data_IF_330976121070
#
_entry.id   IF_330976121070
#
_cell.length_a   1.000
_cell.length_b   1.000
_cell.length_c   1.000
_cell.angle_alpha   90.00
_cell.angle_beta   90.00
_cell.angle_gamma   90.00
#
_symmetry.space_group_name_H-M   'P 1'
#
loop_
_entity.id
_entity.type
_entity.pdbx_description
1 polymer ?
#
# COMPACT_ATOMS: atom_id res chain seq x y z
N UNK A 1 -53.21 38.29 14.99
CA UNK A 1 -53.64 37.44 13.99
C UNK A 1 -51.78 37.15 13.28
N UNK A 2 -51.54 36.00 12.90
CA UNK A 2 -52.54 34.58 12.95
C UNK A 2 -51.34 33.82 12.65
N UNK A 3 -50.74 32.68 13.49
CA UNK A 3 -50.79 31.39 12.44
C UNK A 3 -48.94 31.06 11.95
N UNK A 4 -47.94 30.42 12.33
CA UNK A 4 -48.06 28.73 12.56
C UNK A 4 -48.46 28.38 10.82
N UNK A 5 -47.52 27.30 10.37
CA UNK A 5 -46.73 26.10 10.91
C UNK A 5 -46.28 25.52 9.66
N UNK A 6 -45.23 24.89 9.69
CA UNK A 6 -44.66 23.78 9.47
C UNK A 6 -44.55 22.99 8.22
N UNK A 7 -43.48 22.69 8.06
CA UNK A 7 -42.75 21.13 7.41
C UNK A 7 -40.90 21.58 6.55
N UNK A 8 -40.58 20.50 7.24
CA UNK A 8 -40.59 18.75 7.74
C UNK A 8 -38.86 18.40 7.34
N UNK A 9 -39.12 17.45 8.21
CA UNK A 9 -38.21 16.15 8.61
C UNK A 9 -37.21 15.80 7.56
N UNK A 10 -35.94 15.59 7.47
CA UNK A 10 -35.16 14.68 6.31
C UNK A 10 -33.73 14.82 7.27
N UNK A 11 -33.58 14.04 8.51
CA UNK A 11 -32.62 13.47 8.47
C UNK A 11 -31.92 12.01 7.01
N UNK A 12 -31.02 12.37 6.71
CA UNK A 12 -29.74 11.66 5.78
C UNK A 12 -28.56 12.23 5.84
N UNK A 13 -27.83 11.77 6.71
CA UNK A 13 -26.79 11.11 6.97
C UNK A 13 -26.89 9.97 5.81
N UNK A 14 -25.63 10.17 5.11
CA UNK A 14 -25.12 8.97 4.08
C UNK A 14 -24.86 9.67 3.24
N UNK A 15 -23.48 10.40 2.48
CA UNK A 15 -22.86 9.50 1.94
C UNK A 15 -21.58 10.11 1.71
N UNK A 16 -20.45 8.91 2.63
CA UNK A 16 -19.66 8.54 2.91
C UNK A 16 -18.69 9.31 1.37
N UNK A 17 -18.59 10.33 1.23
CA UNK A 17 -17.51 10.72 0.42
C UNK A 17 -15.85 10.73 1.15
N UNK A 18 -15.87 9.76 1.18
CA UNK A 18 -14.74 9.29 2.21
C UNK A 18 -13.55 9.15 0.85
N UNK A 19 -12.88 10.40 0.29
CA UNK A 19 -12.20 11.29 -0.03
C UNK A 19 -11.08 10.63 1.06
N UNK A 20 -10.77 8.98 0.04
CA UNK A 20 -9.14 8.70 0.47
C UNK A 20 -8.13 9.40 -0.50
N UNK A 21 -7.97 10.44 -0.34
CA UNK A 21 -6.59 11.15 -0.64
C UNK A 21 -5.44 10.14 -0.86
N UNK A 22 -5.40 9.57 -1.36
CA UNK A 22 -4.07 8.77 -1.46
C UNK A 22 -2.99 9.71 -1.07
N UNK A 23 -2.93 9.34 -0.36
CA UNK A 23 -1.35 9.88 0.50
C UNK A 23 -0.26 9.29 -0.15
N UNK A 24 1.13 9.38 0.45
CA UNK A 24 2.25 8.84 0.05
C UNK A 24 2.04 7.43 1.07
N UNK A 25 1.40 6.66 0.92
CA UNK A 25 0.79 5.04 1.54
C UNK A 25 -0.01 4.15 0.66
N UNK A 26 -0.75 4.01 -0.18
CA UNK A 26 -1.61 3.46 -0.59
C UNK A 26 -0.61 2.08 -1.63
N UNK A 27 -0.38 1.69 -0.71
CA UNK A 27 0.18 -0.02 -1.25
C UNK A 27 -1.00 -0.78 -1.55
N UNK A 28 -1.85 -0.50 -0.27
CA UNK A 28 -3.27 -1.02 -0.12
C UNK A 28 -4.43 -0.91 -1.45
N UNK A 29 -4.01 -0.08 -2.28
CA UNK A 29 -5.07 0.23 -3.38
C UNK A 29 -4.35 -0.91 -4.77
N UNK A 30 -3.24 -1.60 -4.62
CA UNK A 30 -2.66 -2.42 -5.58
C UNK A 30 -2.82 -4.01 -4.86
N UNK A 31 -3.55 -4.25 -3.51
CA UNK A 31 -3.93 -5.41 -3.40
C UNK A 31 -5.40 -5.96 -3.25
N UNK A 32 -5.69 -7.12 -3.79
CA UNK A 32 -7.17 -7.64 -4.03
C UNK A 32 -7.91 -7.58 -2.79
N UNK A 33 -9.06 -7.75 -2.75
CA UNK A 33 -10.27 -7.71 -2.03
C UNK A 33 -9.84 -8.80 -0.96
N UNK A 34 -9.39 -10.04 -1.86
CA UNK A 34 -9.39 -11.40 -0.89
C UNK A 34 -8.09 -11.18 -0.11
N UNK A 35 -6.90 -10.54 -0.87
CA UNK A 35 -5.26 -10.08 -0.20
C UNK A 35 -5.55 -9.34 1.23
N UNK A 36 -6.56 -7.82 1.11
CA UNK A 36 -6.64 -7.57 1.94
C UNK A 36 -7.73 -8.49 3.28
N UNK A 37 -9.09 -9.02 2.93
CA UNK A 37 -9.59 -10.23 3.80
C UNK A 37 -8.51 -11.10 4.67
N UNK A 38 -7.54 -11.46 4.04
CA UNK A 38 -6.41 -12.71 4.63
C UNK A 38 -5.85 -11.39 5.44
N UNK A 39 -5.13 -10.34 5.16
CA UNK A 39 -4.58 -9.81 5.96
C UNK A 39 -5.33 -9.33 7.17
N UNK A 40 -6.30 -8.93 7.26
CA UNK A 40 -7.06 -8.81 8.67
C UNK A 40 -7.43 -10.08 9.27
N UNK A 41 -7.93 -11.37 8.40
CA UNK A 41 -8.03 -12.13 9.42
C UNK A 41 -6.49 -13.12 9.83
N UNK A 42 -5.41 -12.43 8.94
CA UNK A 42 -4.04 -12.61 10.09
C UNK A 42 -3.88 -11.93 10.81
N UNK A 43 -4.25 -10.54 10.87
CA UNK A 43 -4.28 -9.48 12.45
C UNK A 43 -5.02 -10.44 13.08
N UNK A 44 -6.18 -10.55 13.47
CA UNK A 44 -7.00 -11.09 14.20
C UNK A 44 -6.54 -12.17 14.23
N UNK A 45 -5.86 -13.14 13.89
CA UNK A 45 -5.07 -14.43 14.11
C UNK A 45 -3.61 -14.72 15.08
N UNK A 46 -3.34 -13.15 15.54
CA UNK A 46 -2.69 -12.78 15.66
C UNK A 46 -0.98 -12.81 14.60
N UNK A 47 -0.90 -12.96 13.60
CA UNK A 47 0.00 -13.46 12.88
C UNK A 47 0.27 -15.00 12.78
N UNK A 48 -0.34 -15.82 13.68
CA UNK A 48 -0.43 -17.34 13.41
C UNK A 48 -0.81 -17.80 12.44
N UNK A 49 -0.01 -18.10 11.27
CA UNK A 49 -0.54 -18.64 10.24
C UNK A 49 -0.83 -20.48 10.34
N UNK A 50 -0.79 -20.45 11.69
CA UNK A 50 -1.13 -22.08 11.75
C UNK A 50 -3.12 -21.65 12.46
N UNK A 51 -3.20 -20.43 12.93
CA UNK A 51 -4.90 -20.17 13.38
C UNK A 51 -6.05 -20.16 12.21
N UNK A 52 -4.96 -19.59 11.27
CA UNK A 52 -5.21 -18.90 9.67
C UNK A 52 -5.56 -20.31 9.10
N UNK A 53 -4.68 -21.18 9.32
CA UNK A 53 -4.94 -22.63 8.27
C UNK A 53 -5.90 -23.35 8.63
N UNK A 54 -5.90 -23.18 10.20
CA UNK A 54 -7.15 -24.31 10.87
C UNK A 54 -8.66 -23.08 10.40
N UNK A 55 -8.63 -21.86 10.34
CA UNK A 55 -9.53 -20.93 10.32
C UNK A 55 -10.31 -21.57 8.81
N UNK A 56 -9.45 -21.99 7.90
CA UNK A 56 -9.62 -21.58 6.28
C UNK A 56 -9.83 -23.08 6.28
N UNK A 57 -10.09 -23.46 6.93
CA UNK A 57 -9.91 -25.49 6.15
C UNK A 57 -8.49 -25.97 5.68
N UNK A 58 -7.46 -25.00 5.07
CA UNK A 58 -6.74 -25.40 4.53
C UNK A 58 -5.25 -26.15 4.92
N UNK A 59 -3.92 -26.48 4.24
CA UNK A 59 -2.73 -27.08 4.79
C UNK A 59 -2.01 -25.34 4.76
N UNK A 60 -1.43 -26.04 6.21
CA UNK A 60 -0.22 -24.99 6.45
C UNK A 60 0.69 -24.38 5.81
N UNK A 61 1.24 -25.28 5.10
CA UNK A 61 1.99 -25.12 3.46
C UNK A 61 1.33 -23.96 2.32
N UNK A 62 -0.61 -24.23 2.09
CA UNK A 62 -1.07 -23.51 1.21
C UNK A 62 -1.21 -22.28 1.64
N UNK A 63 -1.18 -21.88 3.30
CA UNK A 63 -1.55 -20.66 3.87
C UNK A 63 0.13 -19.82 3.28
N UNK A 64 0.74 -20.27 3.99
CA UNK A 64 2.20 -19.84 3.83
C UNK A 64 3.05 -19.41 2.90
N UNK A 65 2.52 -20.39 1.69
CA UNK A 65 2.58 -19.82 0.18
C UNK A 65 1.36 -18.60 -0.33
N UNK A 66 0.37 -18.11 0.12
CA UNK A 66 -0.33 -17.13 -0.10
C UNK A 66 0.32 -16.03 0.57
N UNK A 67 0.54 -16.16 1.74
CA UNK A 67 0.96 -14.89 3.00
C UNK A 67 2.98 -14.47 1.86
N UNK A 68 3.01 -15.56 1.29
CA UNK A 68 5.00 -15.19 0.76
C UNK A 68 4.19 -14.69 -0.35
N UNK A 69 3.44 -15.21 -1.78
CA UNK A 69 2.78 -14.36 -2.68
C UNK A 69 2.81 -12.58 -2.22
N UNK A 70 1.58 -12.75 -1.23
CA UNK A 70 1.18 -11.20 -0.62
C UNK A 70 2.48 -10.55 -0.40
N UNK A 71 3.23 -11.42 0.38
CA UNK A 71 4.59 -9.86 0.39
C UNK A 71 5.68 -10.03 -0.61
N UNK A 72 5.90 -10.38 -1.44
CA UNK A 72 6.28 -10.23 -2.77
C UNK A 72 5.79 -9.48 -3.75
N UNK A 73 4.04 -9.24 -3.38
CA UNK A 73 3.41 -8.37 -4.23
C UNK A 73 3.71 -7.31 -3.31
N UNK A 74 3.69 -6.84 -2.51
CA UNK A 74 4.09 -5.66 -1.59
C UNK A 74 5.12 -4.93 -2.42
N UNK A 75 6.48 -6.07 -1.95
CA UNK A 75 7.70 -5.50 -2.08
C UNK A 75 7.81 -4.71 -3.53
N UNK A 76 6.77 -5.63 -4.83
CA UNK A 76 7.24 -5.25 -5.58
C UNK A 76 6.70 -4.38 -5.95
N UNK A 77 5.00 -3.86 -5.41
CA UNK A 77 4.22 -2.32 -5.51
C UNK A 77 5.06 -1.26 -4.80
N UNK A 78 6.28 -1.80 -3.34
CA UNK A 78 7.16 -0.19 -2.77
C UNK A 78 8.62 -0.58 -3.73
N UNK A 79 8.80 -1.63 -4.17
CA UNK A 79 10.08 -1.03 -5.52
C UNK A 79 9.80 -0.25 -6.59
N UNK A 80 8.48 -0.55 -7.37
CA UNK A 80 8.21 0.00 -8.46
C UNK A 80 7.95 1.47 -7.83
N UNK A 81 7.11 1.78 -7.03
CA UNK A 81 6.94 3.28 -6.23
C UNK A 81 7.72 4.19 -6.36
N UNK A 82 9.19 3.24 -6.20
CA UNK A 82 10.58 4.42 -6.46
C UNK A 82 10.69 4.68 -7.77
N UNK A 83 10.04 4.91 -8.63
CA UNK A 83 9.98 6.56 -9.28
C UNK A 83 9.25 7.56 -8.11
N UNK A 84 10.03 7.91 -7.11
CA UNK A 84 9.88 8.49 -6.29
C UNK A 84 9.74 9.67 -7.04
N UNK A 85 9.15 11.17 -6.01
CA UNK A 85 9.71 12.68 -6.82
C UNK A 85 11.36 12.88 -7.00
N UNK A 86 11.92 12.08 -6.44
CA UNK A 86 13.74 11.87 -6.79
C UNK A 86 13.82 11.14 -8.11
N UNK A 87 13.07 10.24 -8.32
CA UNK A 87 13.39 9.06 -9.97
C UNK A 87 13.09 10.39 -11.28
N UNK A 88 12.21 11.34 -10.61
CA UNK A 88 11.13 11.90 -11.40
C UNK A 88 12.08 12.83 -12.13
N UNK A 89 12.54 13.48 -10.54
CA UNK A 89 13.57 15.07 -10.80
C UNK A 89 15.04 14.30 -11.87
N UNK A 90 15.81 13.56 -11.40
CA UNK A 90 16.56 12.77 -12.14
C UNK A 90 16.52 12.71 -13.33
N UNK A 91 15.22 11.44 -13.85
CA UNK A 91 14.89 11.93 -15.39
C UNK A 91 14.61 13.06 -15.72
N UNK A 92 14.24 13.87 -15.53
CA UNK A 92 14.25 15.63 -16.18
C UNK A 92 15.52 16.32 -16.07
N UNK A 93 16.20 16.20 -15.03
CA UNK A 93 17.48 16.68 -15.09
C UNK A 93 18.42 16.27 -16.33
N UNK A 94 18.73 14.62 -16.44
CA UNK A 94 18.86 14.15 -17.19
C UNK A 94 18.33 14.67 -18.56
N UNK A 95 16.95 14.74 -19.05
CA UNK A 95 16.53 15.38 -20.14
C UNK A 95 17.05 16.82 -20.46
N UNK A 96 17.29 18.03 -19.13
CA UNK A 96 17.86 19.10 -19.47
C UNK A 96 19.48 19.35 -19.59
N UNK A 97 20.25 17.95 -19.76
CA UNK A 97 21.18 17.80 -20.28
C UNK A 97 22.49 18.83 -19.16
N UNK A 98 21.97 18.53 -17.84
CA UNK A 98 22.22 18.66 -16.62
C UNK A 98 22.95 17.79 -15.58
N UNK A 99 22.67 16.26 -16.37
CA UNK A 99 23.21 15.20 -15.53
C UNK A 99 23.55 14.37 -16.72
N UNK A 100 24.45 13.76 -16.46
CA UNK A 100 25.06 12.69 -17.28
C UNK A 100 25.05 11.27 -17.20
N UNK A 101 24.82 10.14 -18.09
CA UNK A 101 24.25 9.19 -18.17
C UNK A 101 24.53 8.09 -17.06
N UNK A 102 25.85 8.40 -16.58
CA UNK A 102 26.69 7.75 -15.96
C UNK A 102 26.73 8.38 -14.38
N UNK A 103 26.73 9.33 -13.92
CA UNK A 103 26.16 9.79 -12.88
C UNK A 103 24.44 9.73 -12.35
N UNK A 104 23.43 9.74 -13.56
CA UNK A 104 22.25 9.17 -13.59
C UNK A 104 21.99 7.46 -13.20
N UNK A 105 22.70 7.06 -13.58
CA UNK A 105 22.50 5.59 -12.95
C UNK A 105 23.35 5.35 -11.77
N UNK A 106 24.63 5.86 -11.73
CA UNK A 106 25.00 5.78 -9.96
C UNK A 106 24.50 6.36 -8.97
N UNK A 107 23.65 6.90 -9.40
CA UNK A 107 22.47 7.72 -7.87
C UNK A 107 21.08 7.06 -7.62
N UNK A 108 20.74 6.44 -9.06
CA UNK A 108 19.66 5.56 -9.29
C UNK A 108 19.92 4.28 -8.73
N UNK A 109 21.16 3.86 -8.39
CA UNK A 109 21.42 2.15 -7.77
C UNK A 109 21.72 2.64 -6.58
N UNK A 110 22.53 3.61 -5.91
CA UNK A 110 23.05 3.80 -4.67
C UNK A 110 21.05 4.24 -3.95
N UNK A 111 20.24 4.94 -4.78
CA UNK A 111 19.21 4.82 -4.18
C UNK A 111 18.47 3.55 -3.54
N UNK A 112 18.48 2.45 -4.76
CA UNK A 112 17.82 1.42 -4.97
C UNK A 112 18.55 0.61 -3.33
N UNK A 113 19.75 0.55 -3.09
CA UNK A 113 20.22 0.08 -2.70
C UNK A 113 20.11 0.35 -0.74
N UNK A 114 20.04 1.79 -0.81
CA UNK A 114 19.29 2.70 0.45
C UNK A 114 17.88 2.14 0.61
N UNK A 115 16.83 1.63 -0.12
CA UNK A 115 15.66 1.18 0.35
C UNK A 115 15.59 -0.29 0.81
N UNK A 116 16.47 -1.12 0.16
CA UNK A 116 16.92 -2.18 0.05
C UNK A 116 17.71 -2.54 1.60
N UNK A 117 18.19 -1.86 1.78
CA UNK A 117 18.86 -1.41 3.28
C UNK A 117 17.91 -0.84 4.74
N UNK A 118 16.87 -0.52 4.82
CA UNK A 118 15.89 0.16 5.13
C UNK A 118 15.12 -0.91 5.08
N UNK A 119 14.92 -2.19 4.67
CA UNK A 119 13.67 -3.07 4.32
C UNK A 119 14.47 -3.85 5.18
N UNK A 120 15.63 -4.03 5.47
CA UNK A 120 16.25 -5.58 5.95
C UNK A 120 16.64 -4.61 7.25
N UNK A 121 16.33 -3.72 8.16
CA UNK A 121 16.56 -3.22 9.31
C UNK A 121 15.23 -3.18 10.19
N UNK A 122 14.14 -3.22 9.52
CA UNK A 122 13.00 -2.98 9.86
C UNK A 122 12.15 -4.43 11.05
N UNK A 123 13.37 -5.65 10.07
CA UNK A 123 13.29 -6.93 10.94
C UNK A 123 13.69 -6.91 13.06
N UNK A 124 13.29 -6.29 13.64
CA UNK A 124 14.02 -6.31 14.79
C UNK A 124 12.74 -6.66 15.53
#
# INVERSE_FOLDING_TARGET
MSQAEEKGRAVGRDSAATSVAGGPGDWVAYLSEEDLAFIKRFILASGSLKAVAKEYGISYPTVRLRLDRLIEKIRVVEEHREASRFERLLRTRFADGKLDADTLRLLLEAHRQELEQSHASGCR
#
